data_IF_515459263337
#
_entry.id   IF_515459263337
#
_cell.length_a   1.000
_cell.length_b   1.000
_cell.length_c   1.000
_cell.angle_alpha   90.00
_cell.angle_beta   90.00
_cell.angle_gamma   90.00
#
_symmetry.space_group_name_H-M   'P 1'
#
loop_
_entity.id
_entity.type
_entity.pdbx_description
1 polymer ?
#
# COMPACT_ATOMS: atom_id res chain seq x y z
N UNK A 1 -19.82 -5.56 -2.14
CA UNK A 1 -18.85 -4.85 -0.98
C UNK A 1 -17.56 -4.10 -1.50
N UNK A 2 -17.41 -2.62 -1.55
CA UNK A 2 -16.00 -2.04 -2.16
C UNK A 2 -15.06 -2.52 -1.37
N UNK A 3 -14.31 -3.41 -2.27
CA UNK A 3 -12.97 -3.94 -1.39
C UNK A 3 -12.01 -3.66 -2.19
N UNK A 4 -11.39 -2.82 -0.65
CA UNK A 4 -10.34 -1.90 -1.59
C UNK A 4 -9.06 -2.87 -1.31
N UNK A 5 -8.30 -2.80 -2.44
CA UNK A 5 -7.14 -3.76 -2.51
C UNK A 5 -5.73 -3.31 -2.30
N UNK A 6 -4.85 -3.46 -1.40
CA UNK A 6 -3.72 -3.06 -0.85
C UNK A 6 -3.05 -4.16 -1.21
N UNK A 7 -2.00 -3.29 -2.13
CA UNK A 7 -0.64 -4.49 -2.39
C UNK A 7 0.77 -3.72 -1.81
N UNK A 8 1.03 -4.46 -0.98
CA UNK A 8 2.94 -3.94 -0.90
C UNK A 8 3.54 -4.76 -1.41
N UNK A 9 4.52 -3.94 -1.70
CA UNK A 9 5.81 -4.47 -2.42
C UNK A 9 7.00 -4.47 -1.33
N UNK A 10 7.56 -5.41 -1.02
CA UNK A 10 8.61 -5.49 -0.05
C UNK A 10 9.87 -5.56 -0.49
N UNK A 11 10.97 -5.12 -0.44
CA UNK A 11 11.95 -5.12 -0.23
C UNK A 11 13.08 -6.55 0.10
N UNK A 12 12.31 -7.05 0.96
CA UNK A 12 13.07 -8.35 1.49
C UNK A 12 12.64 -8.94 2.96
N UNK A 13 13.16 -9.71 3.45
CA UNK A 13 13.04 -9.81 4.73
C UNK A 13 13.56 -9.27 6.27
N UNK A 14 14.60 -8.65 5.38
CA UNK A 14 15.26 -7.23 6.04
C UNK A 14 14.89 -5.98 6.59
N UNK A 15 13.80 -5.84 5.58
CA UNK A 15 12.91 -4.32 5.81
C UNK A 15 11.89 -4.56 7.20
N UNK A 16 12.53 -3.82 7.99
CA UNK A 16 11.86 -3.60 9.36
C UNK A 16 10.15 -3.15 8.97
N UNK A 17 10.68 -1.63 8.41
CA UNK A 17 9.95 -0.75 7.80
C UNK A 17 8.33 -1.62 7.33
N UNK A 18 8.73 -2.91 6.30
CA UNK A 18 8.10 -3.70 5.67
C UNK A 18 6.89 -4.43 6.46
N UNK A 19 7.59 -4.65 7.74
CA UNK A 19 6.74 -5.53 8.45
C UNK A 19 5.92 -4.96 9.48
N UNK A 20 6.49 -4.14 9.96
CA UNK A 20 5.80 -3.09 10.42
C UNK A 20 4.46 -2.20 9.39
N UNK A 21 3.99 -1.59 8.73
CA UNK A 21 3.41 -1.45 7.68
C UNK A 21 1.96 -2.83 7.74
N UNK A 22 2.93 -3.63 7.43
CA UNK A 22 2.10 -5.37 7.55
C UNK A 22 1.00 -5.30 8.78
N UNK A 23 1.94 -5.28 9.77
CA UNK A 23 1.03 -5.73 11.31
C UNK A 23 0.15 -4.17 11.79
N UNK A 24 0.71 -3.02 10.96
CA UNK A 24 -0.65 -1.95 11.07
C UNK A 24 -1.88 -2.15 10.17
N UNK A 25 -1.27 -3.00 9.05
CA UNK A 25 -2.79 -2.93 8.18
C UNK A 25 -3.45 -4.18 8.78
N UNK A 26 -2.78 -5.36 8.96
CA UNK A 26 -3.45 -6.49 9.99
C UNK A 26 -4.65 -5.97 10.70
N UNK A 27 -3.89 -5.30 11.79
CA UNK A 27 -4.26 -4.86 12.77
C UNK A 27 -6.00 -3.80 12.80
N UNK A 28 -5.84 -2.97 11.35
CA UNK A 28 -7.21 -2.32 11.38
C UNK A 28 -8.06 -3.26 10.86
N UNK A 29 -7.38 -4.79 10.23
CA UNK A 29 -8.33 -5.61 9.51
C UNK A 29 -8.63 -5.28 7.95
N UNK A 30 -7.77 -4.77 7.35
CA UNK A 30 -7.28 -4.72 5.90
C UNK A 30 -6.84 -6.39 5.26
N UNK A 31 -7.22 -6.22 3.87
CA UNK A 31 -6.94 -7.13 2.87
C UNK A 31 -5.75 -6.86 2.01
N UNK A 32 -4.45 -7.05 2.64
CA UNK A 32 -3.42 -6.70 1.32
C UNK A 32 -2.65 -7.72 1.22
N UNK A 33 -1.87 -7.93 -0.01
CA UNK A 33 -1.07 -9.05 -0.93
C UNK A 33 0.26 -7.84 -0.89
N UNK A 34 1.03 -8.74 -0.32
CA UNK A 34 2.19 -9.03 0.04
C UNK A 34 3.19 -9.59 -1.44
N UNK A 35 4.20 -8.67 -1.84
CA UNK A 35 4.64 -8.87 -3.27
C UNK A 35 6.46 -8.14 -2.70
N UNK A 36 7.32 -9.24 -3.41
CA UNK A 36 8.45 -9.04 -3.61
C UNK A 36 8.62 -7.82 -4.52
N UNK A 37 9.98 -6.84 -4.20
CA UNK A 37 9.86 -5.48 -5.14
C UNK A 37 10.15 -6.27 -6.51
N UNK A 38 10.93 -7.21 -6.39
CA UNK A 38 11.36 -7.16 -7.83
C UNK A 38 9.86 -7.95 -8.85
N UNK A 39 8.91 -7.76 -8.22
CA UNK A 39 7.66 -8.13 -8.98
C UNK A 39 7.07 -7.02 -9.36
N UNK A 40 7.23 -5.98 -8.86
CA UNK A 40 7.07 -4.55 -9.70
C UNK A 40 7.32 -4.14 -10.85
N UNK A 41 5.88 -3.99 -11.51
CA UNK A 41 6.47 -3.51 -12.96
C UNK A 41 6.78 -2.72 -12.98
N UNK A 42 7.50 -1.51 -14.20
CA UNK A 42 7.94 -0.58 -14.91
C UNK A 42 6.45 0.32 -14.72
N UNK A 43 5.19 0.12 -15.57
CA UNK A 43 4.09 0.48 -15.21
C UNK A 43 3.79 0.44 -13.88
N UNK A 44 3.05 -0.34 -13.05
CA UNK A 44 3.11 -0.10 -11.23
C UNK A 44 4.18 0.98 -11.18
N UNK A 45 5.36 1.08 -10.90
CA UNK A 45 6.38 2.09 -10.45
C UNK A 45 6.26 3.36 -11.20
N UNK A 46 5.79 3.63 -12.85
CA UNK A 46 5.62 4.89 -13.38
C UNK A 46 3.99 5.56 -12.71
N UNK A 47 3.04 4.57 -12.29
CA UNK A 47 1.49 5.08 -11.84
C UNK A 47 1.61 5.50 -10.41
N UNK A 48 2.13 4.92 -9.74
CA UNK A 48 3.05 5.03 -8.29
C UNK A 48 3.68 6.34 -8.02
N UNK A 49 4.66 6.39 -8.90
CA UNK A 49 5.33 7.78 -8.92
C UNK A 49 4.57 8.89 -9.79
N UNK A 50 3.23 8.65 -10.24
CA UNK A 50 2.10 9.64 -11.13
C UNK A 50 1.69 10.09 -9.91
N UNK A 51 1.65 9.58 -9.00
CA UNK A 51 0.62 10.16 -7.75
C UNK A 51 2.02 10.40 -6.64
N UNK A 52 3.02 10.23 -6.87
CA UNK A 52 3.91 10.66 -5.58
C UNK A 52 4.24 10.04 -4.75
N UNK A 53 4.14 9.20 -5.01
CA UNK A 53 5.08 8.31 -4.26
C UNK A 53 6.68 7.72 -4.44
N UNK A 54 7.22 8.21 -3.14
CA UNK A 54 8.64 7.69 -3.44
C UNK A 54 9.02 6.68 -3.73
N UNK A 55 9.70 5.79 -4.87
CA UNK A 55 10.48 4.82 -5.23
C UNK A 55 11.43 4.42 -3.80
N UNK A 56 11.19 3.92 -2.43
CA UNK A 56 11.51 3.55 -1.69
C UNK A 56 10.88 2.44 -0.91
N UNK A 57 11.50 1.27 -0.88
CA UNK A 57 10.78 0.06 -0.05
C UNK A 57 10.79 0.33 1.54
N UNK A 58 9.34 -0.14 1.74
CA UNK A 58 8.07 -0.25 1.26
C UNK A 58 7.82 0.20 0.42
N UNK A 59 6.68 -0.52 -0.73
CA UNK A 59 5.88 0.64 -1.59
C UNK A 59 4.47 -0.20 -1.40
N UNK A 60 3.51 0.60 -1.35
CA UNK A 60 2.59 0.38 -1.02
C UNK A 60 1.10 1.18 -2.10
N UNK A 61 -0.14 -0.12 -2.25
CA UNK A 61 -0.31 0.24 -3.53
C UNK A 61 -1.46 0.26 -3.29
N UNK A 62 -2.58 1.05 -3.17
CA UNK A 62 -3.85 1.20 -2.99
C UNK A 62 -4.98 1.75 -4.13
N UNK A 63 -5.89 0.10 -4.31
CA UNK A 63 -6.64 0.21 -5.49
C UNK A 63 -8.19 0.19 -4.61
N UNK A 64 -9.10 1.07 -5.08
CA UNK A 64 -10.66 0.63 -5.03
C UNK A 64 -11.14 -0.25 -5.69
N UNK A 65 -12.47 -0.16 -5.36
CA UNK A 65 -12.90 -1.17 -5.45
C UNK A 65 -13.38 -0.94 -7.23
N UNK A 66 -13.35 -0.06 -7.88
CA UNK A 66 -13.14 0.33 -9.20
C UNK A 66 -12.12 -0.17 -10.33
N UNK A 67 -11.17 -0.96 -9.24
CA UNK A 67 -9.44 -1.37 -9.95
C UNK A 67 -8.69 0.10 -10.10
N UNK A 68 -9.29 1.57 -9.49
CA UNK A 68 -8.48 2.51 -9.91
C UNK A 68 -7.01 2.44 -8.48
N UNK A 69 -6.00 2.91 -9.13
CA UNK A 69 -4.63 3.68 -8.04
C UNK A 69 -5.29 4.70 -7.45
N UNK A 70 -5.77 4.51 -6.17
CA UNK A 70 -6.63 5.49 -5.13
C UNK A 70 -5.56 6.32 -4.80
N UNK A 71 -4.42 5.45 -3.55
CA UNK A 71 -3.30 6.13 -3.49
C UNK A 71 -1.94 5.13 -4.03
N UNK A 72 -0.78 5.48 -3.60
CA UNK A 72 0.32 5.05 -3.95
C UNK A 72 1.18 6.15 -2.76
N UNK A 73 2.30 4.97 -2.09
CA UNK A 73 3.02 5.81 -1.26
C UNK A 73 4.64 5.01 -1.14
N UNK A 74 5.65 5.26 -0.46
CA UNK A 74 6.69 4.44 -0.53
C UNK A 74 7.21 4.54 1.05
N UNK A 75 8.09 3.94 1.78
CA UNK A 75 8.49 4.00 2.86
C UNK A 75 7.15 3.80 3.88
N UNK A 76 7.64 3.62 5.11
CA UNK A 76 6.84 3.44 6.17
C UNK A 76 6.35 4.35 6.55
N UNK A 77 5.20 4.87 6.29
CA UNK A 77 4.13 5.62 6.75
C UNK A 77 2.86 5.42 7.20
N UNK A 78 2.64 4.96 8.60
CA UNK A 78 1.71 4.83 9.55
C UNK A 78 0.71 6.10 9.25
N UNK A 79 0.85 7.07 9.09
CA UNK A 79 -0.22 8.43 8.92
C UNK A 79 -0.99 8.00 7.80
N UNK A 80 -0.01 7.27 6.96
CA UNK A 80 -1.38 7.25 5.57
C UNK A 80 -2.43 5.72 5.80
N UNK A 81 -1.77 5.04 6.81
CA UNK A 81 -2.44 3.91 6.79
C UNK A 81 -3.57 4.36 7.79
N UNK A 82 -3.38 4.83 8.75
CA UNK A 82 -4.28 5.34 9.90
C UNK A 82 -5.75 6.46 8.72
N UNK A 83 -5.02 7.18 7.99
CA UNK A 83 -6.15 8.12 7.49
C UNK A 83 -6.92 6.98 6.39
N UNK A 84 -6.17 6.10 5.46
CA UNK A 84 -6.61 5.09 4.82
C UNK A 84 -8.05 4.21 5.55
N UNK A 85 -7.18 3.91 7.19
CA UNK A 85 -8.55 3.59 7.39
C UNK A 85 -9.96 4.54 8.01
N UNK A 86 -9.17 5.67 8.19
CA UNK A 86 -10.29 6.79 8.25
C UNK A 86 -11.39 7.03 7.02
N UNK A 87 -10.70 6.98 6.14
CA UNK A 87 -11.33 7.19 4.58
C UNK A 87 -12.20 5.74 4.96
N UNK A 88 -12.03 4.46 4.77
CA UNK A 88 -12.74 3.46 5.24
C UNK A 88 -13.89 3.92 5.74
N UNK A 89 -13.87 4.26 6.48
CA UNK A 89 -14.68 4.40 7.78
C UNK A 89 -15.97 5.17 7.38
N UNK A 90 -15.43 6.62 7.00
CA UNK A 90 -16.55 7.12 6.05
C UNK A 90 -17.07 6.97 5.23
N UNK A 91 -16.14 6.05 4.03
CA UNK A 91 -16.81 5.33 2.87
C UNK A 91 -18.43 4.51 3.35
N UNK A 92 -18.42 3.71 4.89
CA UNK A 92 -19.38 2.84 4.97
C UNK A 92 -20.61 3.54 5.09
#
# INVERSE_FOLDING_TARGET
>A
MPTQQITIFTAGPSCIQCRLTEKLLSSLGFAYELRPADALSDELRAQAMALGAVIQAPLVLVRDASGELAQAWGGYRPDLIDVLAGERMLAA
#
